data_IF_285893672624
#
_entry.id   IF_285893672624
#
_cell.length_a   1.000
_cell.length_b   1.000
_cell.length_c   1.000
_cell.angle_alpha   90.00
_cell.angle_beta   90.00
_cell.angle_gamma   90.00
#
_symmetry.space_group_name_H-M   'P 1'
#
loop_
_entity.id
_entity.type
_entity.pdbx_description
1 polymer ?
#
# COMPACT_ATOMS: atom_id res chain seq x y z
N UNK A 1 12.55 -2.57 -20.17
CA UNK A 1 12.41 -4.27 -19.23
C UNK A 1 10.45 -3.64 -19.30
N UNK A 2 9.04 -4.37 -20.64
CA UNK A 2 8.13 -3.88 -20.15
C UNK A 2 7.51 -5.23 -19.56
N UNK A 3 6.48 -5.15 -18.84
CA UNK A 3 6.29 -5.70 -17.83
C UNK A 3 4.63 -5.14 -18.00
N UNK A 4 3.75 -6.32 -17.84
CA UNK A 4 2.05 -5.95 -18.01
C UNK A 4 1.28 -5.73 -16.95
N UNK A 5 0.41 -5.07 -16.55
CA UNK A 5 -0.05 -4.52 -15.40
C UNK A 5 -1.27 -4.77 -15.68
N UNK A 6 -2.08 -5.82 -15.03
CA UNK A 6 -3.61 -6.77 -15.01
C UNK A 6 -4.03 -5.90 -13.50
N UNK A 7 -5.13 -5.43 -13.55
CA UNK A 7 -5.88 -4.97 -12.63
C UNK A 7 -6.99 -5.55 -12.13
N UNK A 8 -7.24 -6.30 -10.71
CA UNK A 8 -8.67 -6.01 -10.29
C UNK A 8 -9.14 -4.69 -9.82
N UNK A 9 -10.58 -4.47 -9.93
CA UNK A 9 -11.52 -3.44 -9.07
C UNK A 9 -12.25 -4.34 -8.18
N UNK A 10 -11.93 -4.08 -6.68
CA UNK A 10 -12.30 -5.42 -5.61
C UNK A 10 -13.49 -4.52 -4.80
N UNK A 11 -14.13 -5.52 -4.26
CA UNK A 11 -15.84 -5.96 -4.28
C UNK A 11 -16.55 -4.74 -2.82
N UNK A 12 -17.41 -3.87 -2.61
CA UNK A 12 -17.56 -3.06 -2.05
C UNK A 12 -19.51 -3.34 -2.18
N UNK A 13 -19.45 -4.15 -0.86
CA UNK A 13 -20.76 -4.98 -0.41
C UNK A 13 -21.92 -4.05 -0.33
N UNK A 14 -22.93 -3.75 -0.87
CA UNK A 14 -24.00 -2.82 -0.95
C UNK A 14 -25.18 -3.52 -2.03
N UNK A 15 -26.33 -3.72 -1.84
CA UNK A 15 -27.73 -3.73 -2.95
C UNK A 15 -27.93 -2.49 -3.49
N UNK A 16 -28.95 -2.55 -4.70
CA UNK A 16 -28.45 -3.21 -6.10
C UNK A 16 -28.88 -1.72 -7.01
N UNK A 17 -27.92 -1.45 -7.54
CA UNK A 17 -27.58 -0.43 -8.70
C UNK A 17 -26.96 -0.45 -9.94
N UNK A 18 -27.59 -0.72 -11.25
CA UNK A 18 -26.58 -1.61 -12.39
C UNK A 18 -25.22 -0.97 -12.32
N UNK A 19 -24.41 -1.34 -11.65
CA UNK A 19 -22.87 -0.90 -11.75
C UNK A 19 -22.00 -1.66 -13.06
N UNK A 20 -21.40 -0.95 -13.48
CA UNK A 20 -20.70 -1.65 -15.00
C UNK A 20 -19.56 -0.64 -14.89
N UNK A 21 -18.15 -0.81 -14.56
CA UNK A 21 -17.11 -0.34 -14.69
C UNK A 21 -16.96 0.95 -14.29
N UNK A 22 -16.32 1.35 -12.99
CA UNK A 22 -15.95 2.27 -12.38
C UNK A 22 -14.40 2.01 -13.01
N UNK A 23 -14.21 2.52 -14.36
CA UNK A 23 -13.04 3.90 -14.36
C UNK A 23 -13.26 4.83 -13.69
N UNK A 24 -13.35 5.25 -12.62
CA UNK A 24 -13.22 6.85 -11.96
C UNK A 24 -13.10 8.05 -12.88
N UNK A 25 -13.74 8.36 -13.62
CA UNK A 25 -13.28 9.06 -15.09
C UNK A 25 -12.17 10.01 -14.72
N UNK A 26 -11.72 10.34 -14.29
CA UNK A 26 -9.88 10.77 -13.45
C UNK A 26 -8.88 9.93 -12.61
N UNK A 27 -8.91 9.05 -12.17
CA UNK A 27 -8.35 8.06 -10.72
C UNK A 27 -8.05 6.25 -11.58
N UNK A 28 -7.12 5.94 -12.07
CA UNK A 28 -6.59 4.28 -12.12
C UNK A 28 -6.37 3.50 -11.06
N UNK A 29 -6.82 2.77 -10.26
CA UNK A 29 -6.63 2.56 -8.98
C UNK A 29 -5.62 0.62 -9.52
N UNK A 30 -4.41 0.44 -9.54
CA UNK A 30 -3.20 -0.45 -10.20
C UNK A 30 -3.34 -1.23 -8.57
N UNK A 31 -3.63 -2.74 -8.56
CA UNK A 31 -4.07 -3.70 -7.85
C UNK A 31 -2.82 -4.72 -8.27
N UNK A 32 -2.64 -5.12 -9.31
CA UNK A 32 -1.88 -6.58 -9.75
C UNK A 32 -1.05 -5.97 -10.82
N UNK A 33 -0.17 -7.01 -10.89
CA UNK A 33 0.93 -6.98 -12.28
C UNK A 33 1.55 -8.29 -12.24
N UNK A 34 2.07 -8.75 -13.67
CA UNK A 34 3.15 -10.13 -14.03
C UNK A 34 4.18 -9.43 -15.11
N UNK A 35 5.05 -9.76 -15.09
CA UNK A 35 6.57 -9.94 -15.66
C UNK A 35 5.71 -10.95 -17.51
N UNK A 36 6.01 -10.40 -18.37
CA UNK A 36 6.35 -10.69 -19.89
C UNK A 36 7.37 -10.94 -20.21
N UNK A 37 8.02 -11.77 -20.82
CA UNK A 37 9.42 -12.43 -21.36
C UNK A 37 8.94 -10.85 -22.85
N UNK A 38 10.27 -10.61 -23.30
CA UNK A 38 10.09 -10.10 -23.90
C UNK A 38 11.80 -10.09 -24.74
N UNK A 39 11.98 -9.76 -26.09
CA UNK A 39 12.91 -9.75 -26.93
C UNK A 39 13.19 -8.45 -27.30
N UNK A 40 14.24 -7.76 -26.64
CA UNK A 40 14.84 -6.38 -27.23
C UNK A 40 15.94 -6.78 -28.45
N UNK A 41 15.99 -6.71 -29.21
CA UNK A 41 16.97 -6.30 -30.32
C UNK A 41 17.14 -4.38 -30.97
N UNK A 42 18.27 -4.11 -31.77
CA UNK A 42 18.33 -2.74 -31.70
C UNK A 42 16.80 -2.28 -32.52
N UNK A 43 16.06 -2.81 -33.05
CA UNK A 43 15.61 -2.18 -34.09
C UNK A 43 13.75 -2.67 -33.49
N UNK A 44 13.59 -4.07 -33.27
CA UNK A 44 13.04 -4.92 -33.01
C UNK A 44 12.07 -5.51 -31.44
N UNK A 45 11.22 -4.84 -30.95
CA UNK A 45 10.93 -5.46 -29.55
C UNK A 45 9.62 -6.70 -29.96
N UNK A 46 10.20 -7.66 -29.84
CA UNK A 46 9.37 -8.92 -30.04
C UNK A 46 8.42 -9.20 -28.35
N UNK A 47 6.94 -8.97 -28.47
CA UNK A 47 7.09 -9.33 -27.04
C UNK A 47 6.18 -10.77 -27.12
N UNK A 48 5.97 -11.66 -26.05
CA UNK A 48 5.11 -12.77 -26.48
C UNK A 48 3.74 -12.89 -25.84
N UNK A 49 2.72 -12.58 -27.39
CA UNK A 49 1.22 -12.47 -26.82
C UNK A 49 0.57 -13.76 -26.27
N UNK A 50 0.99 -14.91 -26.84
CA UNK A 50 0.55 -16.14 -25.84
C UNK A 50 1.01 -16.25 -24.31
N UNK A 51 1.92 -16.38 -24.11
CA UNK A 51 2.25 -16.28 -23.05
C UNK A 51 1.48 -15.07 -22.03
N UNK A 52 1.31 -13.29 -22.33
CA UNK A 52 0.14 -12.66 -22.16
C UNK A 52 -1.40 -12.78 -21.90
N UNK A 53 -1.79 -13.65 -22.78
CA UNK A 53 -3.00 -13.98 -23.13
C UNK A 53 -3.13 -15.03 -21.99
N UNK A 54 -2.23 -16.46 -22.07
CA UNK A 54 -2.26 -17.32 -21.18
C UNK A 54 -2.23 -16.92 -19.73
N UNK A 55 -1.66 -15.94 -19.04
CA UNK A 55 -1.69 -15.36 -18.15
C UNK A 55 -3.00 -14.40 -17.49
N UNK A 56 -3.10 -13.49 -18.80
CA UNK A 56 -4.61 -13.00 -18.42
C UNK A 56 -5.56 -13.71 -18.35
N UNK A 57 -5.70 -14.86 -18.95
CA UNK A 57 -6.97 -15.85 -18.43
C UNK A 57 -6.73 -16.70 -17.39
N UNK A 58 -5.39 -16.69 -16.37
CA UNK A 58 -5.49 -17.50 -15.53
C UNK A 58 -5.85 -16.09 -14.23
N UNK A 59 -5.31 -15.31 -14.76
CA UNK A 59 -5.78 -14.10 -13.72
C UNK A 59 -7.09 -13.52 -13.87
N UNK A 60 -7.78 -13.83 -14.86
CA UNK A 60 -9.11 -14.24 -14.68
C UNK A 60 -10.19 -15.19 -14.08
N UNK A 61 -9.60 -16.18 -14.10
CA UNK A 61 -9.98 -17.09 -13.12
C UNK A 61 -10.17 -16.88 -11.59
N UNK A 62 -8.85 -16.67 -11.43
CA UNK A 62 -8.49 -15.89 -10.09
C UNK A 62 -9.56 -14.72 -9.80
N UNK A 63 -9.86 -13.55 -10.96
CA UNK A 63 -10.20 -12.54 -10.08
C UNK A 63 -11.06 -11.78 -11.70
N UNK A 64 -12.73 -12.71 -11.43
CA UNK A 64 -12.86 -11.82 -13.09
C UNK A 64 -13.22 -10.93 -13.49
N UNK A 65 -13.12 -9.95 -12.35
CA UNK A 65 -13.20 -8.43 -12.58
C UNK A 65 -11.93 -7.46 -12.95
N UNK A 66 -10.85 -8.57 -13.36
CA UNK A 66 -9.79 -8.12 -13.97
C UNK A 66 -9.56 -7.65 -15.00
N UNK A 67 -9.51 -6.30 -15.65
CA UNK A 67 -9.19 -5.97 -16.80
C UNK A 67 -7.56 -5.10 -16.83
N UNK A 68 -7.31 -5.74 -18.32
CA UNK A 68 -5.65 -4.87 -18.70
C UNK A 68 -5.92 -3.46 -18.71
N UNK A 69 -5.71 -2.79 -18.14
CA UNK A 69 -5.08 -1.23 -17.98
C UNK A 69 -3.76 -0.60 -18.92
N UNK A 70 -2.52 -1.75 -19.04
CA UNK A 70 -1.41 -0.80 -19.64
C UNK A 70 -0.34 -1.59 -19.15
N UNK A 71 0.77 -0.96 -19.27
CA UNK A 71 2.52 -1.89 -18.93
C UNK A 71 3.28 -0.76 -18.41
N UNK A 72 4.48 -1.43 -17.98
CA UNK A 72 5.10 -0.77 -17.10
C UNK A 72 6.77 -1.26 -17.73
N UNK A 73 7.49 -0.24 -17.77
CA UNK A 73 8.61 -0.44 -18.38
C UNK A 73 9.71 -0.46 -16.70
N UNK A 74 10.80 -0.95 -16.61
CA UNK A 74 11.92 -0.74 -16.32
C UNK A 74 13.20 0.61 -16.47
N UNK A 75 13.20 1.52 -16.39
CA UNK A 75 13.89 2.14 -17.11
C UNK A 75 14.05 4.11 -16.58
N UNK A 76 14.90 4.90 -16.79
CA UNK A 76 14.65 6.36 -16.19
C UNK A 76 13.96 7.00 -17.40
N UNK A 77 14.16 7.08 -18.69
CA UNK A 77 13.77 7.36 -19.41
C UNK A 77 12.88 6.59 -20.98
N UNK A 78 11.97 7.48 -22.04
CA UNK A 78 11.27 6.62 -23.00
C UNK A 78 12.14 6.44 -23.80
N UNK A 79 12.29 5.44 -23.63
CA UNK A 79 13.23 5.06 -25.02
C UNK A 79 12.17 5.13 -26.77
N UNK A 80 12.34 4.51 -27.71
CA UNK A 80 11.78 4.42 -28.80
C UNK A 80 11.03 2.89 -28.79
N UNK A 81 11.83 2.09 -28.23
CA UNK A 81 11.23 0.48 -28.06
C UNK A 81 9.77 0.74 -27.68
N UNK A 82 9.55 2.32 -26.57
CA UNK A 82 8.09 2.14 -25.65
C UNK A 82 7.46 2.98 -26.82
N UNK A 83 7.80 3.28 -27.90
CA UNK A 83 6.32 3.56 -28.46
C UNK A 83 6.24 2.66 -29.28
N UNK A 84 6.80 1.43 -29.65
CA UNK A 84 6.50 0.06 -30.31
C UNK A 84 5.15 -0.73 -29.41
N UNK A 85 5.74 -0.78 -28.30
CA UNK A 85 5.20 -1.59 -27.22
C UNK A 85 4.00 -0.90 -26.74
N UNK A 86 3.26 0.60 -27.02
CA UNK A 86 2.68 1.24 -26.36
C UNK A 86 1.50 1.25 -27.59
N UNK A 87 2.05 1.18 -29.01
CA UNK A 87 0.98 0.98 -30.20
C UNK A 87 0.19 -0.44 -29.66
N UNK A 88 1.59 -1.60 -29.52
CA UNK A 88 0.81 -2.63 -29.11
C UNK A 88 -0.48 -2.90 -28.16
N UNK A 89 -0.27 -2.63 -27.14
CA UNK A 89 -0.92 -2.09 -25.97
C UNK A 89 -2.39 -1.27 -26.23
N UNK A 90 -1.78 -0.67 -27.28
CA UNK A 90 -3.17 0.50 -27.72
C UNK A 90 -4.31 -0.28 -28.69
N UNK A 91 -4.07 -1.86 -29.29
CA UNK A 91 -4.99 -2.21 -29.60
C UNK A 91 -5.42 -3.26 -29.05
N UNK A 92 -5.04 -3.72 -27.98
CA UNK A 92 -5.88 -4.66 -26.51
C UNK A 92 -6.70 -3.52 -25.48
N UNK A 93 -5.69 -2.37 -25.15
CA UNK A 93 -7.00 -1.49 -24.08
C UNK A 93 -6.91 -0.19 -24.95
N UNK A 94 -8.01 0.40 -24.10
CA UNK A 94 -8.36 1.70 -24.36
C UNK A 94 -7.45 2.41 -23.46
N UNK A 95 -6.97 3.37 -24.23
CA UNK A 95 -5.71 4.12 -23.17
C UNK A 95 -4.80 3.45 -22.46
N UNK A 96 -4.06 3.01 -22.74
CA UNK A 96 -3.29 2.19 -21.88
C UNK A 96 -2.10 3.28 -20.74
N UNK A 97 -2.05 3.19 -20.11
CA UNK A 97 -1.16 3.87 -18.88
C UNK A 97 0.14 2.62 -19.27
N UNK A 98 1.26 3.58 -19.39
CA UNK A 98 2.65 3.28 -19.28
C UNK A 98 3.14 3.39 -18.06
N UNK A 99 3.54 2.80 -17.11
CA UNK A 99 4.20 2.95 -15.78
C UNK A 99 6.18 3.19 -16.45
N UNK A 100 6.85 3.24 -15.69
CA UNK A 100 8.16 3.74 -15.74
C UNK A 100 9.22 3.69 -14.00
N UNK A 101 9.88 2.79 -13.87
CA UNK A 101 10.50 2.14 -12.85
C UNK A 101 11.74 2.39 -12.88
N UNK A 102 12.48 3.49 -12.32
CA UNK A 102 13.59 3.57 -12.31
C UNK A 102 14.47 3.00 -11.03
N UNK A 103 15.07 2.23 -11.64
CA UNK A 103 16.09 1.06 -11.13
C UNK A 103 17.09 1.46 -10.87
N UNK A 104 17.75 2.41 -11.36
CA UNK A 104 19.12 2.81 -11.38
C UNK A 104 19.51 4.06 -10.07
N UNK A 105 18.67 4.36 -9.67
CA UNK A 105 18.82 4.93 -8.05
C UNK A 105 19.61 6.12 -8.31
N UNK A 106 19.64 6.51 -9.58
CA UNK A 106 20.45 7.80 -9.96
C UNK A 106 20.54 8.97 -9.04
N UNK A 107 18.83 9.40 -8.72
CA UNK A 107 18.73 10.23 -7.48
C UNK A 107 18.58 9.65 -6.23
N UNK A 108 18.83 8.94 -5.50
CA UNK A 108 19.10 8.00 -4.60
C UNK A 108 17.54 7.17 -4.13
N UNK A 109 16.76 7.88 -4.67
CA UNK A 109 14.81 7.72 -4.60
C UNK A 109 14.88 6.31 -5.86
N UNK A 110 13.61 5.84 -5.20
CA UNK A 110 13.54 4.96 -6.59
C UNK A 110 11.89 5.70 -6.83
N UNK A 111 12.13 6.01 -8.10
CA UNK A 111 11.20 6.79 -8.79
C UNK A 111 10.01 6.04 -9.67
N UNK A 112 8.74 5.79 -9.60
CA UNK A 112 7.39 5.53 -10.37
C UNK A 112 6.76 6.49 -11.05
N UNK A 113 6.98 7.12 -12.29
CA UNK A 113 6.07 7.48 -13.15
C UNK A 113 5.14 6.77 -13.91
N UNK A 114 3.60 7.87 -13.63
CA UNK A 114 3.17 7.00 -15.14
C UNK A 114 3.01 8.14 -16.24
N UNK A 115 2.56 7.50 -17.59
CA UNK A 115 2.30 8.31 -18.46
C UNK A 115 1.01 7.98 -18.90
N UNK A 116 0.47 8.83 -19.98
CA UNK A 116 -0.71 8.34 -20.85
C UNK A 116 -0.56 8.91 -22.35
N UNK A 117 -0.62 8.20 -23.27
CA UNK A 117 -0.35 8.34 -24.62
C UNK A 117 -1.57 9.48 -25.01
N UNK A 118 -1.14 10.48 -25.67
CA UNK A 118 -1.92 11.56 -26.50
C UNK A 118 -1.13 11.11 -27.73
N UNK A 119 -2.30 10.88 -28.88
CA UNK A 119 -1.82 11.52 -29.96
C UNK A 119 -1.99 12.99 -30.49
N UNK A 120 -0.84 12.82 -31.34
CA UNK A 120 -0.58 14.44 -31.32
C UNK A 120 0.30 14.43 -32.66
N UNK A 121 -0.73 15.03 -33.81
CA UNK A 121 -0.63 14.75 -35.28
C UNK A 121 -1.50 15.99 -35.69
N UNK A 122 -0.91 16.47 -36.63
CA UNK A 122 -1.67 17.50 -37.98
C UNK A 122 -1.96 16.36 -38.82
N UNK A 123 -4.05 16.52 -39.52
CA UNK A 123 -4.18 15.56 -40.35
C UNK A 123 -3.39 15.89 -41.47
N UNK A 124 -2.82 14.70 -41.81
CA UNK A 124 -1.77 14.74 -43.27
C UNK A 124 -0.31 14.81 -42.94
N UNK A 125 0.25 14.76 -41.78
CA UNK A 125 1.45 14.84 -41.65
C UNK A 125 1.71 13.38 -40.48
N UNK A 126 3.27 12.74 -40.14
CA UNK A 126 3.61 12.32 -39.06
C UNK A 126 2.65 12.39 -37.91
N UNK A 127 2.42 11.22 -37.57
CA UNK A 127 1.39 11.17 -36.60
C UNK A 127 2.86 10.73 -35.50
N UNK A 128 2.67 11.79 -34.64
CA UNK A 128 3.82 11.46 -33.29
C UNK A 128 2.66 10.65 -31.81
N UNK A 129 3.19 10.32 -31.23
CA UNK A 129 2.71 9.69 -29.82
C UNK A 129 3.66 10.68 -28.44
N UNK A 130 2.88 11.47 -28.06
CA UNK A 130 3.14 12.28 -27.04
C UNK A 130 2.88 11.52 -25.71
N UNK A 131 3.73 11.43 -24.58
CA UNK A 131 3.71 10.91 -23.25
C UNK A 131 3.22 11.55 -21.95
N UNK A 132 1.98 12.44 -21.67
CA UNK A 132 1.68 13.03 -20.73
C UNK A 132 2.00 12.43 -19.49
N UNK A 133 2.35 12.93 -18.76
CA UNK A 133 3.29 12.63 -17.30
C UNK A 133 1.68 12.91 -16.15
N UNK A 134 1.71 11.59 -15.92
CA UNK A 134 0.59 11.45 -14.49
C UNK A 134 0.79 11.46 -13.41
N UNK A 135 0.17 11.93 -12.29
CA UNK A 135 0.95 12.06 -10.59
C UNK A 135 0.31 10.92 -10.03
N UNK A 136 1.39 9.97 -9.68
CA UNK A 136 0.83 8.81 -9.17
C UNK A 136 0.90 8.66 -7.27
N UNK A 137 -0.14 7.96 -7.15
CA UNK A 137 0.12 7.99 -5.56
C UNK A 137 -0.16 6.70 -4.90
N UNK A 138 0.49 6.29 -3.95
CA UNK A 138 0.02 4.83 -3.03
C UNK A 138 -1.01 5.06 -2.68
N UNK A 139 -2.38 4.11 -2.66
CA UNK A 139 -3.02 3.90 -1.45
C UNK A 139 -2.98 2.60 -1.14
N UNK A 140 -3.03 2.38 0.09
CA UNK A 140 -2.62 1.08 1.23
C UNK A 140 -3.74 0.45 1.56
N UNK A 141 -4.69 -0.71 1.40
CA UNK A 141 -5.57 -0.95 2.77
C UNK A 141 -4.96 -0.92 3.71
N UNK A 142 -6.36 -0.87 4.54
CA UNK A 142 -5.55 -0.98 6.36
C UNK A 142 -4.93 -2.34 6.87
N UNK A 143 -5.05 -3.58 5.99
CA UNK A 143 -4.40 -4.69 6.38
C UNK A 143 -3.18 -4.72 5.83
N UNK A 144 -2.95 -4.39 4.62
CA UNK A 144 -1.81 -4.16 3.86
C UNK A 144 -0.64 -3.04 4.50
N UNK A 145 -1.33 -1.92 4.87
CA UNK A 145 -0.87 -0.97 5.80
C UNK A 145 -0.05 -1.71 6.84
N UNK A 146 -0.65 -2.36 7.59
CA UNK A 146 -0.26 -3.38 8.83
C UNK A 146 0.93 -4.15 8.51
N UNK A 147 0.81 -5.13 7.31
CA UNK A 147 1.86 -6.00 6.53
C UNK A 147 2.98 -5.11 5.81
N UNK A 148 2.63 -4.28 5.36
CA UNK A 148 4.35 -3.11 5.13
C UNK A 148 4.67 -2.31 6.80
N UNK A 149 4.31 -1.61 7.23
CA UNK A 149 4.44 -1.23 8.62
C UNK A 149 5.52 -2.43 9.44
N UNK A 150 5.38 -3.80 9.42
CA UNK A 150 5.89 -5.15 9.53
C UNK A 150 7.42 -5.29 8.90
N UNK A 151 7.03 -5.40 7.36
CA UNK A 151 8.10 -5.36 6.69
C UNK A 151 9.14 -4.21 6.99
N UNK A 152 8.87 -3.11 7.01
CA UNK A 152 9.33 -2.30 7.20
C UNK A 152 10.51 -2.05 7.90
N UNK A 153 10.06 -2.41 9.06
CA UNK A 153 11.22 -2.97 10.53
C UNK A 153 12.47 -3.66 10.27
N UNK A 154 12.30 -4.48 9.02
CA UNK A 154 13.19 -5.80 8.97
C UNK A 154 14.14 -4.62 8.16
N UNK A 155 13.90 -3.68 7.45
CA UNK A 155 14.99 -2.79 6.51
C UNK A 155 16.15 -2.27 7.86
N UNK A 156 15.62 -2.45 9.14
CA UNK A 156 16.82 -2.03 9.97
C UNK A 156 17.75 -3.19 10.10
N UNK A 157 17.79 -4.59 10.20
CA UNK A 157 17.91 -6.12 10.38
C UNK A 157 18.12 -6.48 9.01
N UNK A 158 18.73 -6.49 8.10
CA UNK A 158 19.14 -7.01 6.51
C UNK A 158 19.74 -8.80 6.72
N UNK A 159 20.04 -9.23 7.92
CA UNK A 159 20.61 -10.63 8.24
C UNK A 159 19.78 -11.44 9.23
N UNK A 160 18.68 -10.89 9.86
CA UNK A 160 17.63 -11.56 11.08
C UNK A 160 17.01 -11.93 10.24
N UNK A 161 15.85 -13.32 10.30
CA UNK A 161 14.79 -13.47 10.03
C UNK A 161 14.08 -12.88 11.29
N UNK A 162 13.64 -11.83 11.01
CA UNK A 162 12.65 -11.13 12.09
C UNK A 162 11.42 -11.99 12.53
N UNK A 163 11.45 -12.88 12.99
CA UNK A 163 10.38 -14.05 13.26
C UNK A 163 8.77 -12.94 14.21
N UNK A 164 7.75 -13.29 14.08
CA UNK A 164 6.78 -12.54 14.58
C UNK A 164 6.89 -11.95 16.07
N UNK A 165 7.04 -10.81 15.96
CA UNK A 165 7.13 -10.51 17.60
C UNK A 165 5.90 -11.05 18.59
N UNK A 166 6.23 -11.39 19.38
CA UNK A 166 5.37 -11.26 20.70
C UNK A 166 4.37 -9.50 20.48
N UNK A 167 2.74 -9.76 20.76
CA UNK A 167 2.20 -8.62 21.16
C UNK A 167 2.56 -7.63 21.47
N UNK A 168 3.55 -7.69 22.70
CA UNK A 168 3.66 -6.89 24.05
C UNK A 168 4.41 -6.74 23.91
N UNK A 169 5.42 -7.20 22.97
CA UNK A 169 6.80 -6.47 22.68
C UNK A 169 6.49 -5.38 21.44
N UNK A 170 5.62 -5.43 20.48
CA UNK A 170 4.89 -4.59 19.54
C UNK A 170 3.98 -3.45 20.59
N UNK A 171 3.80 -3.14 21.38
CA UNK A 171 2.87 -2.61 22.12
C UNK A 171 4.13 -1.81 23.18
N UNK A 172 5.13 -2.09 23.54
CA UNK A 172 6.01 -2.00 23.91
C UNK A 172 6.99 -0.84 22.82
N UNK A 173 7.20 -1.49 21.84
CA UNK A 173 7.74 -0.47 20.63
C UNK A 173 6.64 1.04 20.53
N UNK A 174 5.64 0.41 20.46
CA UNK A 174 4.65 1.45 19.66
C UNK A 174 4.87 2.72 20.95
N UNK A 175 4.80 2.27 22.25
CA UNK A 175 5.39 2.91 23.10
C UNK A 175 6.23 4.53 23.22
N UNK A 176 7.63 3.18 22.83
CA UNK A 176 8.39 4.36 22.73
C UNK A 176 8.58 5.01 21.16
N UNK A 177 8.22 4.61 20.37
CA UNK A 177 7.29 5.71 18.91
C UNK A 177 6.96 6.66 19.48
N UNK A 178 5.64 6.84 20.29
CA UNK A 178 5.00 7.51 20.83
C UNK A 178 5.73 8.50 21.44
N UNK A 179 6.76 8.27 22.96
CA UNK A 179 7.67 8.64 23.59
C UNK A 179 8.60 9.81 22.54
N UNK A 180 8.91 9.22 21.70
CA UNK A 180 10.04 10.01 20.59
C UNK A 180 9.37 11.05 20.02
N UNK A 181 7.83 10.89 19.88
CA UNK A 181 7.13 11.53 19.07
C UNK A 181 6.81 12.82 19.84
N UNK A 182 6.62 12.21 21.30
CA UNK A 182 6.25 13.64 22.54
C UNK A 182 7.49 14.26 23.06
N UNK A 183 9.05 13.65 22.89
CA UNK A 183 10.05 14.39 22.95
C UNK A 183 10.52 15.36 22.27
N UNK A 184 10.05 14.61 20.12
CA UNK A 184 10.27 15.66 19.67
C UNK A 184 9.30 16.88 19.45
N UNK A 185 7.95 16.55 20.26
CA UNK A 185 7.36 17.88 20.03
C UNK A 185 7.52 18.62 21.34
N UNK A 186 7.77 18.06 22.34
CA UNK A 186 8.57 18.91 23.94
C UNK A 186 9.69 20.00 23.31
N UNK A 187 10.70 19.53 22.53
CA UNK A 187 11.49 20.11 22.23
C UNK A 187 11.41 21.51 21.35
N UNK A 188 10.21 21.53 20.05
CA UNK A 188 9.99 22.26 19.70
C UNK A 188 9.07 23.12 20.19
N UNK A 189 8.00 22.52 21.65
CA UNK A 189 7.42 23.95 22.27
C UNK A 189 8.43 24.74 23.13
N UNK A 190 10.13 23.94 23.58
CA UNK A 190 10.80 25.28 24.15
C UNK A 190 11.37 26.08 23.24
N UNK A 191 11.76 25.12 22.24
CA UNK A 191 12.95 26.03 21.28
C UNK A 191 11.21 27.11 20.64
N UNK A 192 10.02 27.14 20.27
CA UNK A 192 9.39 28.10 20.39
C UNK A 192 9.20 29.32 21.37
N UNK A 193 9.43 28.57 22.52
CA UNK A 193 9.68 29.00 23.99
C UNK A 193 10.40 29.90 24.63
N UNK A 194 11.88 29.66 23.87
CA UNK A 194 12.83 30.62 24.13
C UNK A 194 13.01 31.48 22.81
N UNK A 195 12.51 31.59 22.06
CA UNK A 195 12.52 32.48 21.14
C UNK A 195 13.32 32.17 19.87
N UNK A 196 13.89 30.74 19.81
CA UNK A 196 14.36 30.21 18.57
C UNK A 196 13.92 30.10 17.54
N UNK A 197 12.89 29.48 17.63
CA UNK A 197 12.08 29.07 15.96
C UNK A 197 10.67 30.19 16.32
N UNK A 198 10.68 30.83 15.23
CA UNK A 198 8.56 31.38 15.08
C UNK A 198 7.72 30.58 15.37
N UNK A 199 6.83 30.94 16.11
CA UNK A 199 5.76 30.50 16.49
C UNK A 199 4.59 30.19 15.27
N UNK A 200 4.93 28.81 14.55
CA UNK A 200 3.44 28.64 13.43
C UNK A 200 2.13 28.04 14.41
N UNK A 201 1.29 28.68 13.71
CA UNK A 201 0.21 29.07 15.00
C UNK A 201 -0.63 27.66 14.12
N UNK A 202 -0.11 27.19 13.32
CA UNK A 202 -1.50 25.67 12.85
C UNK A 202 -0.69 24.86 13.57
N UNK A 203 0.47 24.72 13.83
CA UNK A 203 1.01 23.78 14.73
C UNK A 203 0.41 24.34 16.30
N UNK A 204 0.21 25.13 16.50
CA UNK A 204 -0.52 25.67 17.79
C UNK A 204 -1.82 24.98 18.12
N UNK A 205 -2.33 24.93 16.75
CA UNK A 205 -4.36 25.09 16.61
C UNK A 205 -4.13 23.37 16.92
N UNK A 206 -2.81 22.50 16.61
CA UNK A 206 -3.12 21.16 16.09
C UNK A 206 -2.40 20.71 17.69
N UNK A 207 -1.70 20.85 18.38
CA UNK A 207 -1.22 20.91 19.88
C UNK A 207 -2.30 20.80 20.94
N UNK A 208 -3.68 22.08 20.91
CA UNK A 208 -4.43 22.21 21.67
C UNK A 208 -5.56 21.42 21.22
N UNK A 209 -6.04 21.03 19.82
CA UNK A 209 -6.83 19.71 19.81
C UNK A 209 -6.58 18.53 20.50
N UNK A 210 -5.44 18.12 20.21
CA UNK A 210 -4.38 17.33 21.03
C UNK A 210 -4.58 16.87 22.38
N UNK A 211 -4.50 18.17 23.02
CA UNK A 211 -4.59 18.03 24.56
C UNK A 211 -6.23 18.20 24.69
N UNK A 212 -7.19 18.28 24.05
CA UNK A 212 -8.51 18.39 23.95
C UNK A 212 -8.85 17.68 24.11
N UNK A 213 -8.69 16.37 23.20
CA UNK A 213 -8.89 15.02 23.17
C UNK A 213 -8.81 14.21 23.96
N UNK A 214 -8.03 14.56 25.18
CA UNK A 214 -7.90 13.70 26.57
C UNK A 214 -9.06 13.95 27.46
N UNK A 215 -9.77 13.19 27.65
CA UNK A 215 -10.88 13.28 28.25
C UNK A 215 -10.51 13.56 30.03
N UNK A 216 -11.17 14.60 30.67
CA UNK A 216 -10.59 14.84 32.08
C UNK A 216 -11.65 14.34 32.79
N UNK A 217 -10.87 12.88 33.19
CA UNK A 217 -11.80 11.84 34.03
C UNK A 217 -11.15 12.03 35.60
N UNK A 218 -12.00 11.68 36.78
CA UNK A 218 -11.76 11.91 38.09
C UNK A 218 -10.53 10.54 37.98
N UNK A 219 -9.68 10.73 39.26
CA UNK A 219 -8.93 9.61 39.30
C UNK A 219 -9.63 8.64 39.78
N UNK A 220 -10.54 8.84 40.71
CA UNK A 220 -11.65 7.67 41.41
C UNK A 220 -12.06 6.87 40.32
N UNK A 221 -12.77 7.51 39.40
CA UNK A 221 -13.87 6.76 38.47
C UNK A 221 -12.87 6.08 37.40
N UNK A 222 -11.48 6.35 37.41
CA UNK A 222 -10.81 5.57 36.26
C UNK A 222 -10.00 4.34 37.29
N UNK A 223 -9.40 4.60 38.40
CA UNK A 223 -9.21 3.67 38.82
C UNK A 223 -10.33 2.71 38.84
N UNK A 224 -11.40 3.04 39.48
CA UNK A 224 -12.96 1.86 39.70
C UNK A 224 -13.10 1.36 38.37
N UNK A 225 -13.10 1.89 36.92
CA UNK A 225 -12.85 1.57 35.72
C UNK A 225 -12.07 0.48 35.18
N UNK A 226 -10.76 0.94 35.18
CA UNK A 226 -9.54 0.14 35.18
C UNK A 226 -9.64 -1.37 36.30
N UNK A 227 -9.97 -0.71 37.25
CA UNK A 227 -9.49 -2.21 38.19
C UNK A 227 -10.82 -3.09 37.90
N UNK A 228 -11.58 -2.80 37.13
CA UNK A 228 -12.84 -3.57 36.86
C UNK A 228 -12.32 -4.11 35.30
N UNK A 229 -12.24 -3.51 34.56
CA UNK A 229 -11.19 -4.07 33.68
C UNK A 229 -10.81 -5.02 33.17
N UNK A 230 -9.38 -4.72 34.19
CA UNK A 230 -8.45 -5.63 34.97
C UNK A 230 -9.35 -7.41 35.65
N UNK A 231 -10.14 -6.62 36.38
CA UNK A 231 -10.35 -8.28 36.94
C UNK A 231 -11.73 -9.10 35.44
N UNK A 232 -12.12 -8.16 34.81
CA UNK A 232 -12.60 -9.08 33.85
C UNK A 232 -11.99 -9.61 32.79
N UNK A 233 -10.74 -8.88 32.68
CA UNK A 233 -9.79 -9.35 31.76
C UNK A 233 -9.16 -10.83 32.21
N UNK A 234 -8.93 -10.77 33.99
CA UNK A 234 -8.21 -12.13 34.70
C UNK A 234 -9.65 -12.94 34.78
N UNK A 235 -10.28 -13.08 34.65
CA UNK A 235 -11.78 -14.02 34.76
C UNK A 235 -12.21 -14.72 33.59
N UNK A 236 -11.64 -13.80 32.35
CA UNK A 236 -11.74 -14.40 31.21
C UNK A 236 -10.65 -14.90 30.55
N UNK A 237 -9.36 -15.04 31.17
CA UNK A 237 -7.95 -15.75 31.24
C UNK A 237 -7.95 -16.88 32.14
N UNK A 238 -8.74 -17.28 33.22
CA UNK A 238 -9.17 -18.02 34.34
C UNK A 238 -9.91 -18.91 33.64
N UNK A 239 -10.76 -18.34 33.24
CA UNK A 239 -11.95 -19.67 32.36
C UNK A 239 -11.49 -19.90 31.40
N UNK A 240 -10.88 -19.44 30.18
CA UNK A 240 -9.47 -20.23 29.08
C UNK A 240 -8.69 -21.15 29.92
N UNK A 241 -8.05 -20.36 30.82
CA UNK A 241 -6.97 -21.82 31.66
C UNK A 241 -7.86 -23.50 31.87
N UNK A 242 -9.24 -23.21 32.44
CA UNK A 242 -9.97 -23.95 33.30
C UNK A 242 -10.47 -24.69 32.20
N UNK A 243 -11.00 -24.52 30.77
CA UNK A 243 -11.44 -25.08 29.36
C UNK A 243 -10.23 -25.96 29.12
N UNK A 244 -9.50 -25.33 28.90
CA UNK A 244 -8.31 -25.81 28.64
C UNK A 244 -7.63 -27.23 29.17
N UNK A 245 -7.77 -27.24 30.30
CA UNK A 245 -7.28 -27.85 31.48
C UNK A 245 -8.67 -29.25 31.66
N UNK A 246 -10.36 -28.75 31.35
CA UNK A 246 -10.94 -29.38 31.07
C UNK A 246 -10.66 -30.85 30.09
N UNK A 247 -10.38 -29.76 28.85
CA UNK A 247 -9.87 -30.33 27.14
C UNK A 247 -9.13 -31.87 27.68
N UNK A 248 -7.94 -31.25 28.30
CA UNK A 248 -6.95 -32.19 28.85
C UNK A 248 -7.25 -33.39 29.40
N UNK A 249 -7.87 -33.05 30.28
CA UNK A 249 -8.26 -33.84 30.97
C UNK A 249 -9.77 -35.47 30.53
N UNK A 250 -10.52 -34.48 29.60
CA UNK A 250 -11.58 -35.51 28.81
C UNK A 250 -10.47 -36.13 27.75
N UNK A 251 -9.76 -35.86 26.83
CA UNK A 251 -8.41 -36.38 26.07
C UNK A 251 -7.85 -37.51 27.34
N UNK A 252 -7.54 -37.60 27.96
CA UNK A 252 -7.01 -38.84 28.59
C UNK A 252 -8.33 -39.55 29.44
N UNK A 253 -9.63 -39.54 29.64
CA UNK A 253 -10.30 -39.85 30.03
C UNK A 253 -11.11 -40.97 28.93
N UNK A 254 -11.00 -40.09 27.47
CA UNK A 254 -11.39 -40.87 26.44
C UNK A 254 -10.44 -42.03 25.59
N UNK A 255 -8.87 -41.90 25.99
CA UNK A 255 -7.75 -42.22 25.63
C UNK A 255 -7.84 -44.35 26.57
N UNK A 256 -8.64 -44.11 27.35
CA UNK A 256 -8.52 -45.20 28.68
C UNK A 256 -9.96 -45.84 27.98
#
# INVERSE_FOLDING_TARGET
MPKVCSIPVGPNSGPPVPQQCTVDKHSVEVTNCFSVPHNESEDEVAVDMEFAKNMYELHKRVSPSEVIVGWYATGFEITEHSVLIHEYYSREATNPIHLTMDCALQSGKMNIRAYVSAPMGVPGKTVGVMFTPLSVKYKYYDTERIGVELLQRTRDAPNASSGLTSDLCQVGKAASRVQDMLATVLTYIEDVLSGKQGADNSVGRYLMDLVNKVPKISAEDFETMLNSNINDLLMVTYLANLTQAQIALNEKIVVL
#
